data_IF_126457072247
#
_entry.id   IF_126457072247
#
_cell.length_a   1.000
_cell.length_b   1.000
_cell.length_c   1.000
_cell.angle_alpha   90.00
_cell.angle_beta   90.00
_cell.angle_gamma   90.00
#
_symmetry.space_group_name_H-M   'P 1'
#
loop_
_entity.id
_entity.type
_entity.pdbx_description
1 polymer ?
#
# COMPACT_ATOMS: atom_id res chain seq x y z
N UNK A 1 -38.82 -9.91 -21.60
CA UNK A 1 -37.14 -10.64 -21.35
C UNK A 1 -36.90 -9.17 -20.73
N UNK A 2 -36.03 -9.08 -19.82
CA UNK A 2 -35.48 -7.62 -18.84
C UNK A 2 -34.01 -8.61 -19.68
N UNK A 3 -33.37 -7.29 -20.54
CA UNK A 3 -31.87 -7.59 -21.10
C UNK A 3 -31.20 -7.78 -19.68
N UNK A 4 -30.58 -8.16 -19.18
CA UNK A 4 -29.85 -8.64 -17.99
C UNK A 4 -28.40 -7.76 -18.31
N UNK A 5 -28.32 -6.62 -18.54
CA UNK A 5 -26.91 -6.10 -18.42
C UNK A 5 -25.86 -6.54 -18.11
N UNK A 6 -24.76 -6.50 -18.39
CA UNK A 6 -23.73 -7.43 -18.14
C UNK A 6 -23.11 -6.64 -16.53
N UNK A 7 -22.38 -7.84 -16.11
CA UNK A 7 -22.47 -6.82 -14.72
C UNK A 7 -20.73 -6.09 -15.13
N UNK A 8 -20.51 -5.04 -14.54
CA UNK A 8 -19.75 -3.86 -14.38
C UNK A 8 -18.14 -4.70 -13.88
N UNK A 9 -17.40 -4.72 -14.77
CA UNK A 9 -16.15 -4.42 -14.52
C UNK A 9 -15.35 -3.78 -12.69
N UNK A 10 -14.61 -4.36 -12.04
CA UNK A 10 -14.27 -3.28 -10.70
C UNK A 10 -12.71 -2.96 -10.94
N UNK A 11 -12.37 -2.11 -10.85
CA UNK A 11 -10.85 -1.64 -10.34
C UNK A 11 -10.78 -1.32 -8.97
N UNK A 12 -10.03 -1.79 -8.25
CA UNK A 12 -10.21 -1.57 -6.91
C UNK A 12 -8.95 -1.36 -6.70
N UNK A 13 -8.22 0.10 -6.10
CA UNK A 13 -7.08 0.44 -5.84
C UNK A 13 -6.71 1.25 -4.74
N UNK A 14 -5.98 0.54 -3.94
CA UNK A 14 -5.45 0.78 -2.82
C UNK A 14 -4.16 1.52 -2.32
N UNK A 15 -4.30 2.70 -1.61
CA UNK A 15 -2.95 3.30 -1.39
C UNK A 15 -2.45 3.17 0.10
N UNK A 16 -1.67 2.87 0.26
CA UNK A 16 -0.74 2.49 1.34
C UNK A 16 -0.33 3.77 2.17
N UNK A 17 -0.97 4.35 3.62
CA UNK A 17 -0.48 5.10 4.39
C UNK A 17 -1.10 6.31 3.64
N UNK A 18 -2.21 6.54 2.70
CA UNK A 18 -2.12 7.67 2.06
C UNK A 18 -3.25 8.37 2.78
N UNK A 19 -2.81 9.89 3.37
CA UNK A 19 -3.30 11.00 3.77
C UNK A 19 -4.58 11.51 3.86
N UNK A 20 -5.70 11.97 3.66
CA UNK A 20 -6.52 13.12 2.90
C UNK A 20 -6.28 14.68 2.87
N UNK A 21 -4.86 14.34 2.15
CA UNK A 21 -4.12 15.67 1.71
C UNK A 21 -4.12 15.87 0.40
N UNK A 22 -4.84 15.38 -0.44
CA UNK A 22 -5.25 15.37 -1.74
C UNK A 22 -6.17 16.79 -2.03
N UNK A 23 -5.10 17.74 -3.52
CA UNK A 23 -6.09 18.81 -3.80
C UNK A 23 -8.09 17.99 -3.80
N UNK A 24 -8.51 17.31 -4.02
CA UNK A 24 -9.85 16.69 -4.34
C UNK A 24 -10.72 17.14 -2.37
N UNK A 25 -9.84 16.70 -1.59
CA UNK A 25 -10.08 17.13 -0.01
C UNK A 25 -9.76 18.01 0.34
N UNK A 26 -9.30 19.65 -0.89
CA UNK A 26 -8.95 20.75 -0.23
C UNK A 26 -7.78 20.92 -0.17
N UNK A 27 -6.66 20.12 -0.16
CA UNK A 27 -4.91 20.54 0.18
C UNK A 27 -4.74 21.26 -1.20
N UNK A 28 -4.14 22.49 -0.81
CA UNK A 28 -3.37 23.52 -2.00
C UNK A 28 -1.91 23.15 -2.05
N UNK A 29 -1.35 22.46 -0.74
CA UNK A 29 0.02 21.82 -0.79
C UNK A 29 0.32 21.23 -1.92
N UNK A 30 -0.57 19.93 -2.13
CA UNK A 30 0.09 18.89 -2.50
C UNK A 30 -0.60 18.65 -4.01
N UNK A 31 0.30 18.76 -4.95
CA UNK A 31 0.09 18.36 -6.34
C UNK A 31 -0.30 17.05 -6.81
N UNK A 32 -1.84 16.51 -7.17
CA UNK A 32 -2.53 15.28 -7.42
C UNK A 32 -3.34 15.60 -8.41
N UNK A 33 -2.91 16.57 -9.51
CA UNK A 33 -3.98 16.57 -10.57
C UNK A 33 -4.75 15.59 -11.37
N UNK A 34 -3.97 14.40 -11.62
CA UNK A 34 -4.51 13.23 -11.70
C UNK A 34 -5.91 12.99 -11.29
N UNK A 35 -5.88 12.40 -9.68
CA UNK A 35 -6.88 12.33 -8.58
C UNK A 35 -7.81 13.31 -8.72
N UNK A 36 -7.35 14.08 -8.69
CA UNK A 36 -8.20 15.47 -8.58
C UNK A 36 -8.77 15.55 -10.17
N UNK A 37 -8.48 15.84 -11.08
CA UNK A 37 -9.71 15.16 -12.14
C UNK A 37 -10.51 14.32 -12.25
N UNK A 38 -10.22 13.05 -11.94
CA UNK A 38 -10.59 12.21 -11.58
C UNK A 38 -11.93 12.38 -10.43
N UNK A 39 -11.56 12.75 -9.63
CA UNK A 39 -12.41 13.11 -8.47
C UNK A 39 -13.85 14.12 -8.63
N UNK A 40 -13.47 15.17 -10.11
CA UNK A 40 -14.69 15.98 -10.65
C UNK A 40 -15.98 15.05 -11.00
N UNK A 41 -15.48 13.87 -11.70
CA UNK A 41 -16.59 13.15 -12.33
C UNK A 41 -16.99 11.56 -10.81
N UNK A 42 -16.39 11.89 -10.10
CA UNK A 42 -16.58 10.61 -9.25
C UNK A 42 -17.43 11.26 -7.72
N UNK A 43 -17.97 9.89 -7.36
CA UNK A 43 -18.65 10.12 -6.06
C UNK A 43 -17.35 10.51 -4.70
N UNK A 44 -17.14 11.74 -3.93
CA UNK A 44 -16.17 11.96 -3.11
C UNK A 44 -16.14 11.68 -1.82
N UNK A 45 -15.66 10.48 -1.02
CA UNK A 45 -16.11 10.13 0.67
C UNK A 45 -14.91 11.62 1.05
N UNK A 46 -15.55 12.28 2.19
CA UNK A 46 -14.84 12.84 2.35
C UNK A 46 -14.65 12.59 4.08
N UNK A 47 -15.49 11.71 4.34
CA UNK A 47 -15.54 10.90 5.82
C UNK A 47 -15.40 9.77 5.66
N UNK A 48 -14.63 8.99 5.07
CA UNK A 48 -14.02 7.66 4.92
C UNK A 48 -12.88 6.84 6.17
N UNK A 49 -13.58 6.20 6.86
CA UNK A 49 -12.07 6.03 8.08
C UNK A 49 -11.52 4.60 7.97
N UNK A 50 -10.74 4.44 8.22
CA UNK A 50 -10.08 2.55 8.52
C UNK A 50 -10.59 2.65 9.79
N UNK A 51 -10.57 1.27 9.93
CA UNK A 51 -11.01 0.71 11.00
C UNK A 51 -10.34 0.95 12.22
N UNK A 52 -8.49 0.68 11.82
CA UNK A 52 -7.64 0.84 12.37
C UNK A 52 -6.36 0.99 11.51
N UNK A 53 -5.31 2.24 12.01
CA UNK A 53 -4.49 2.79 11.52
C UNK A 53 -2.91 1.83 11.61
N UNK A 54 -3.19 0.69 11.52
CA UNK A 54 -2.18 -0.27 11.12
C UNK A 54 -2.76 -1.41 9.58
N UNK A 55 -1.88 -1.49 9.23
CA UNK A 55 -1.51 -2.30 8.13
C UNK A 55 -2.20 -3.43 7.76
N UNK A 56 -2.27 -4.50 8.60
CA UNK A 56 -2.90 -5.35 8.87
C UNK A 56 -4.37 -5.87 9.45
N UNK A 57 -4.70 -5.20 9.96
CA UNK A 57 -6.07 -5.20 11.00
C UNK A 57 -6.99 -3.71 9.59
N UNK A 58 -6.14 -2.78 9.57
CA UNK A 58 -6.86 -2.50 8.18
C UNK A 58 -7.57 -2.99 7.31
N UNK A 59 -6.49 -3.25 6.40
CA UNK A 59 -6.59 -4.39 5.17
C UNK A 59 -7.48 -5.54 5.22
N UNK A 60 -7.12 -6.24 6.38
CA UNK A 60 -7.81 -7.47 7.10
C UNK A 60 -9.29 -6.86 6.75
N UNK A 61 -9.86 -5.56 7.56
CA UNK A 61 -11.10 -5.30 7.41
C UNK A 61 -11.82 -4.33 6.11
N UNK A 62 -10.72 -4.79 5.74
CA UNK A 62 -11.09 -3.60 4.30
C UNK A 62 -11.57 -4.95 3.11
N UNK A 63 -10.95 -6.00 3.35
CA UNK A 63 -10.91 -7.36 2.26
C UNK A 63 -12.20 -8.15 3.19
N UNK A 64 -12.62 -7.93 4.50
CA UNK A 64 -13.15 -9.48 5.15
C UNK A 64 -14.84 -8.28 5.50
N UNK A 65 -14.84 -7.35 5.55
CA UNK A 65 -16.13 -6.56 6.46
C UNK A 65 -16.04 -6.62 7.88
N UNK A 66 -15.21 -7.23 7.91
CA UNK A 66 -15.00 -7.34 9.73
C UNK A 66 -14.34 -6.11 10.19
N UNK A 67 -14.68 -5.82 11.56
CA UNK A 67 -14.08 -5.03 12.68
C UNK A 67 -12.48 -6.19 13.14
N UNK A 68 -11.74 -5.46 13.40
CA UNK A 68 -10.15 -5.91 14.15
C UNK A 68 -10.56 -7.11 14.82
N UNK A 69 -11.38 -6.25 16.20
CA UNK A 69 -11.97 -7.40 17.13
C UNK A 69 -12.27 -8.36 16.79
N UNK A 70 -13.69 -8.39 15.81
CA UNK A 70 -14.26 -9.47 15.08
C UNK A 70 -13.91 -10.91 14.48
N UNK A 71 -12.35 -10.47 13.92
CA UNK A 71 -11.73 -11.04 13.43
C UNK A 71 -10.31 -11.20 14.06
N UNK A 72 -10.05 -10.86 15.16
CA UNK A 72 -8.73 -11.06 16.06
C UNK A 72 -7.89 -10.61 16.06
N UNK A 73 -7.61 -9.56 14.67
CA UNK A 73 -6.56 -9.09 14.09
C UNK A 73 -6.18 -7.09 14.03
N UNK A 74 -5.88 -7.64 15.56
CA UNK A 74 -5.02 -5.95 15.95
C UNK A 74 -3.71 -5.45 16.09
N UNK A 75 -3.06 -6.40 15.30
CA UNK A 75 -1.54 -5.95 14.92
C UNK A 75 -1.25 -6.82 13.75
N UNK A 76 0.05 -6.33 13.10
CA UNK A 76 0.53 -6.86 12.00
C UNK A 76 0.74 -8.27 11.60
N UNK A 77 1.11 -9.64 12.78
CA UNK A 77 1.81 -10.55 12.93
C UNK A 77 0.72 -11.57 12.92
N UNK A 78 -0.70 -11.52 12.94
CA UNK A 78 -1.73 -12.08 12.95
C UNK A 78 -2.53 -12.07 11.69
N UNK A 79 -1.89 -13.81 11.07
CA UNK A 79 -3.36 -13.68 9.62
C UNK A 79 -4.31 -14.42 10.28
N UNK A 80 -5.70 -13.38 9.58
CA UNK A 80 -6.82 -13.46 9.63
C UNK A 80 -7.66 -14.96 9.33
N UNK A 81 -7.01 -15.55 8.71
CA UNK A 81 -7.58 -17.03 8.45
C UNK A 81 -7.07 -17.86 9.50
N UNK A 82 -5.99 -17.53 10.26
CA UNK A 82 -6.04 -18.29 11.46
C UNK A 82 -6.89 -17.94 13.07
N UNK A 83 -7.81 -17.01 12.74
CA UNK A 83 -8.20 -17.02 13.38
C UNK A 83 -10.20 -17.25 12.93
N UNK A 84 -10.30 -17.26 11.42
CA UNK A 84 -11.74 -17.05 10.97
C UNK A 84 -11.22 -17.51 9.61
N UNK A 85 -11.02 -19.42 9.48
CA UNK A 85 -10.54 -19.63 8.31
C UNK A 85 -11.39 -19.54 7.21
N UNK A 86 -13.06 -19.90 7.60
CA UNK A 86 -13.43 -20.16 6.31
C UNK A 86 -14.11 -18.52 5.70
N UNK A 87 -13.60 -17.36 6.50
CA UNK A 87 -14.33 -16.22 6.45
C UNK A 87 -14.25 -15.42 4.37
N UNK A 88 -15.22 -15.79 3.97
CA UNK A 88 -15.45 -14.73 2.35
C UNK A 88 -15.09 -13.51 2.43
N UNK A 89 -13.54 -13.05 1.43
CA UNK A 89 -13.05 -12.02 1.17
C UNK A 89 -13.80 -11.20 -0.09
N UNK A 90 -13.53 -9.96 0.11
CA UNK A 90 -14.44 -9.16 -0.88
C UNK A 90 -14.10 -9.73 -2.36
N UNK A 91 -12.64 -10.10 -2.78
CA UNK A 91 -12.19 -10.67 -3.98
C UNK A 91 -13.07 -12.08 -3.99
N UNK A 92 -12.36 -12.78 -3.16
CA UNK A 92 -13.23 -14.52 -2.77
C UNK A 92 -14.87 -14.24 -3.29
N UNK A 93 -15.48 -12.96 -3.38
CA UNK A 93 -16.88 -12.63 -3.12
C UNK A 93 -17.05 -12.69 -4.67
N UNK A 94 -16.51 -12.05 -5.02
CA UNK A 94 -16.60 -11.76 -6.47
C UNK A 94 -16.12 -12.71 -7.64
N UNK A 95 -15.27 -13.58 -7.24
CA UNK A 95 -14.95 -14.83 -7.93
C UNK A 95 -15.32 -15.76 -7.76
N UNK A 96 -16.29 -16.17 -6.77
CA UNK A 96 -17.56 -17.00 -6.54
C UNK A 96 -19.37 -16.60 -7.27
N UNK A 97 -18.75 -15.59 -7.75
CA UNK A 97 -20.03 -14.63 -8.14
C UNK A 97 -19.43 -14.78 -9.84
N UNK A 98 -18.60 -15.33 -10.40
CA UNK A 98 -18.20 -15.44 -11.76
C UNK A 98 -16.98 -14.56 -12.44
N UNK A 99 -16.56 -13.48 -11.34
CA UNK A 99 -15.76 -12.72 -11.93
C UNK A 99 -13.92 -13.28 -11.80
N UNK A 100 -13.24 -12.54 -12.84
CA UNK A 100 -11.64 -12.91 -12.69
C UNK A 100 -11.31 -11.99 -11.68
N UNK A 101 -10.80 -12.57 -10.74
CA UNK A 101 -10.67 -11.73 -9.65
C UNK A 101 -8.93 -11.46 -9.67
N UNK A 102 -8.13 -10.65 -9.65
CA UNK A 102 -6.38 -10.72 -9.87
C UNK A 102 -6.02 -9.07 -9.03
N UNK A 103 -5.04 -9.83 -8.48
CA UNK A 103 -3.81 -8.77 -7.81
C UNK A 103 -2.67 -8.59 -8.15
N UNK A 104 -2.45 -7.16 -7.83
CA UNK A 104 -1.22 -6.56 -8.61
C UNK A 104 -0.66 -5.34 -7.36
N UNK A 105 0.83 -5.64 -6.80
CA UNK A 105 1.25 -5.16 -5.57
C UNK A 105 0.66 -5.79 -4.22
N UNK A 106 0.54 -4.61 -3.44
CA UNK A 106 0.31 -4.37 -1.86
C UNK A 106 -1.00 -4.66 -1.46
N UNK A 107 -2.05 -5.61 -1.70
CA UNK A 107 -3.61 -5.95 -0.91
C UNK A 107 -3.86 -6.01 -0.10
N UNK A 108 -2.51 -7.35 0.73
CA UNK A 108 -2.87 -8.15 1.98
C UNK A 108 -1.25 -7.43 3.00
N UNK A 109 -1.40 -7.40 3.82
CA UNK A 109 0.22 -7.70 5.01
C UNK A 109 0.51 -8.75 5.06
N UNK A 110 1.66 -9.20 4.75
CA UNK A 110 2.96 -10.54 4.54
C UNK A 110 3.01 -11.45 5.70
N UNK A 111 1.65 -11.62 6.45
CA UNK A 111 1.43 -12.77 7.24
C UNK A 111 0.89 -14.17 7.10
N UNK A 112 1.43 -15.54 7.70
CA UNK A 112 0.68 -16.65 7.17
C UNK A 112 -0.37 -17.01 8.11
N UNK A 113 -1.04 -18.20 7.68
CA UNK A 113 -1.82 -18.82 9.04
C UNK A 113 -0.98 -19.48 10.09
N UNK A 114 -0.07 -19.84 9.25
CA UNK A 114 0.94 -20.36 10.67
C UNK A 114 1.81 -19.62 11.44
N UNK A 115 1.40 -18.63 11.46
CA UNK A 115 2.72 -17.55 12.47
C UNK A 115 3.76 -17.72 11.88
N UNK A 116 4.01 -18.39 10.47
CA UNK A 116 5.61 -18.09 9.69
C UNK A 116 5.62 -16.90 9.01
N UNK A 117 6.44 -15.90 9.52
CA UNK A 117 6.67 -14.67 8.64
C UNK A 117 7.67 -15.24 6.77
N UNK A 118 6.78 -15.81 6.38
CA UNK A 118 7.40 -16.00 5.16
C UNK A 118 8.35 -14.42 4.67
N UNK A 119 9.10 -14.79 4.58
CA UNK A 119 10.53 -13.98 4.28
C UNK A 119 10.71 -13.53 1.96
N UNK A 120 9.66 -14.33 1.49
CA UNK A 120 9.55 -14.80 -0.50
C UNK A 120 7.85 -13.48 -0.07
N UNK A 121 8.09 -12.39 -0.42
CA UNK A 121 7.14 -11.59 -1.06
C UNK A 121 6.00 -12.21 -1.83
N UNK A 122 6.51 -12.81 -2.69
CA UNK A 122 5.46 -13.79 -4.03
C UNK A 122 4.49 -14.66 -2.90
N UNK A 123 4.08 -15.13 -1.63
CA UNK A 123 3.59 -15.60 -1.02
C UNK A 123 2.50 -15.19 -0.09
N UNK A 124 2.84 -13.28 -0.18
CA UNK A 124 2.44 -12.69 0.58
C UNK A 124 1.07 -12.20 0.12
N UNK A 125 -0.29 -12.68 0.94
CA UNK A 125 -1.31 -12.81 0.91
C UNK A 125 -2.51 -13.66 0.70
N UNK A 126 -3.60 -13.64 0.64
CA UNK A 126 -4.49 -15.01 0.55
C UNK A 126 -4.88 -15.70 -0.85
N UNK A 127 -4.17 -16.83 -1.10
CA UNK A 127 -4.75 -17.16 -2.73
C UNK A 127 -5.58 -17.39 -2.82
N UNK A 128 -6.54 -17.67 -1.80
CA UNK A 128 -8.11 -18.26 -2.13
C UNK A 128 -8.49 -17.06 -2.72
N UNK A 129 -8.21 -16.36 -2.14
CA UNK A 129 -8.90 -14.50 -2.68
C UNK A 129 -9.03 -14.74 -4.53
N UNK A 130 -7.69 -14.85 -5.11
CA UNK A 130 -7.66 -14.79 -6.11
C UNK A 130 -7.79 -16.18 -7.35
N UNK A 131 -7.77 -15.47 -8.61
CA UNK A 131 -8.27 -16.42 -9.44
C UNK A 131 -6.73 -17.02 -10.21
N UNK A 132 -5.28 -16.29 -9.75
CA UNK A 132 -4.10 -16.33 -10.10
C UNK A 132 -3.46 -15.90 -9.08
N UNK A 133 -1.89 -15.98 -8.85
CA UNK A 133 -1.26 -15.77 -8.40
C UNK A 133 -0.76 -14.30 -8.35
N UNK A 134 -0.89 -13.45 -6.81
CA UNK A 134 -1.05 -11.94 -7.07
C UNK A 134 0.61 -11.59 -7.32
N UNK A 135 0.58 -10.53 -8.35
CA UNK A 135 1.50 -10.18 -9.35
C UNK A 135 1.96 -8.92 -8.52
N UNK A 136 3.87 -9.05 -8.01
CA UNK A 136 4.34 -8.54 -7.19
C UNK A 136 6.14 -8.09 -7.74
N UNK A 137 6.47 -7.31 -7.46
CA UNK A 137 8.07 -6.55 -7.16
C UNK A 137 8.77 -6.86 -6.51
N UNK A 138 10.00 -6.69 -6.95
CA UNK A 138 11.24 -6.05 -6.10
C UNK A 138 11.96 -5.10 -6.89
N UNK A 139 13.00 -4.74 -5.95
CA UNK A 139 13.07 -4.47 -4.78
C UNK A 139 12.01 -3.24 -4.40
N UNK A 140 11.84 -3.04 -2.70
CA UNK A 140 10.49 -2.58 -2.18
C UNK A 140 11.17 -0.91 -1.46
N UNK A 141 12.62 -1.38 -1.49
CA UNK A 141 12.94 -0.25 -0.18
C UNK A 141 14.25 0.25 -1.23
N UNK A 142 15.20 1.58 -0.84
CA UNK A 142 16.27 1.70 -1.53
C UNK A 142 16.71 1.46 -2.77
N UNK A 143 17.32 2.51 -3.47
CA UNK A 143 17.42 2.85 -4.85
C UNK A 143 18.71 2.97 -5.28
N UNK A 144 19.34 3.72 -3.95
CA UNK A 144 20.92 4.52 -4.44
C UNK A 144 21.67 3.48 -3.84
N UNK A 145 22.90 3.68 -4.31
CA UNK A 145 23.79 2.90 -3.27
C UNK A 145 24.07 3.45 -2.18
N UNK A 146 23.90 4.86 -1.28
CA UNK A 146 24.08 5.42 -0.21
C UNK A 146 22.74 4.86 0.17
N UNK A 147 21.80 4.72 -0.31
CA UNK A 147 20.62 4.74 0.49
C UNK A 147 20.36 2.51 0.70
N UNK A 148 20.93 1.94 -0.06
CA UNK A 148 21.17 0.92 0.41
C UNK A 148 22.32 0.42 1.32
N UNK A 149 23.77 1.18 0.88
CA UNK A 149 24.35 1.11 2.16
C UNK A 149 24.36 1.77 3.70
N UNK A 150 23.43 2.37 3.92
CA UNK A 150 22.95 3.19 5.15
C UNK A 150 21.83 1.73 5.77
N UNK A 151 21.08 0.97 5.01
CA UNK A 151 20.44 0.53 5.19
C UNK A 151 20.83 -1.24 5.83
N UNK A 152 21.76 -1.47 5.05
CA UNK A 152 22.41 -2.59 5.28
C UNK A 152 23.78 -2.26 6.66
N UNK A 153 24.28 -0.81 6.81
CA UNK A 153 24.63 -0.51 8.25
C UNK A 153 24.11 -1.14 9.06
N UNK A 154 22.56 0.18 9.00
CA UNK A 154 21.87 -0.20 9.96
C UNK A 154 21.22 -1.84 10.37
N UNK A 155 21.14 -2.39 9.56
CA UNK A 155 20.79 -3.67 9.64
C UNK A 155 21.85 -4.74 10.64
N UNK A 156 23.21 -4.24 9.97
CA UNK A 156 23.87 -5.10 10.97
C UNK A 156 25.02 -4.67 12.53
N UNK A 157 24.57 -3.56 12.45
CA UNK A 157 24.05 -3.10 13.70
C UNK A 157 22.42 -3.20 14.95
N UNK A 158 21.98 -3.83 14.40
CA UNK A 158 20.85 -3.88 15.10
C UNK A 158 20.52 -5.30 15.33
N UNK A 159 20.72 -6.11 14.28
CA UNK A 159 20.17 -7.31 13.91
C UNK A 159 22.01 -8.68 13.98
N UNK A 160 22.95 -7.65 13.92
CA UNK A 160 23.85 -8.90 14.16
C UNK A 160 24.18 -9.62 15.36
N UNK A 161 23.92 -8.36 16.68
CA UNK A 161 23.83 -8.91 17.93
C UNK A 161 23.11 -10.02 18.51
N UNK A 162 21.82 -10.39 17.32
CA UNK A 162 20.77 -11.38 17.91
C UNK A 162 21.51 -12.47 17.20
N UNK A 163 21.05 -14.21 18.22
CA UNK A 163 21.01 -15.11 17.75
C UNK A 163 19.94 -15.84 17.52
N UNK A 164 19.67 -16.68 16.77
CA UNK A 164 20.56 -16.37 15.01
C UNK A 164 20.64 -15.31 14.53
N UNK A 165 21.38 -14.22 14.04
CA UNK A 165 21.18 -13.24 13.60
C UNK A 165 20.38 -13.81 11.83
N UNK A 166 18.78 -12.89 11.00
CA UNK A 166 18.96 -12.82 10.08
C UNK A 166 19.66 -13.04 9.28
N UNK A 167 19.55 -13.82 7.63
CA UNK A 167 20.43 -14.25 6.79
C UNK A 167 20.39 -12.89 5.92
N UNK A 168 19.35 -12.59 5.93
CA UNK A 168 18.93 -11.12 4.64
C UNK A 168 18.32 -9.98 5.19
N UNK A 169 18.90 -9.21 4.93
CA UNK A 169 18.54 -7.95 5.24
C UNK A 169 17.31 -7.30 4.77
N UNK A 170 17.40 -8.13 3.00
CA UNK A 170 15.91 -7.27 1.94
C UNK A 170 14.77 -7.79 2.91
N UNK A 171 14.30 -8.62 3.82
CA UNK A 171 13.47 -9.30 4.52
C UNK A 171 13.16 -8.73 5.64
N UNK A 172 13.73 -7.98 6.38
CA UNK A 172 13.53 -7.28 7.57
C UNK A 172 13.52 -5.22 7.24
N UNK A 173 12.09 -4.85 7.98
CA UNK A 173 12.19 -4.03 8.00
C UNK A 173 13.30 -2.78 8.19
N UNK A 174 14.12 -2.49 7.65
CA UNK A 174 15.39 -2.14 7.95
C UNK A 174 15.67 -0.65 7.51
N UNK A 175 15.66 0.19 8.93
CA UNK A 175 15.95 1.66 8.63
C UNK A 175 17.22 1.91 8.40
N UNK A 176 17.03 2.64 7.19
CA UNK A 176 18.00 3.39 6.37
C UNK A 176 17.45 5.29 6.27
N UNK A 177 17.86 5.79 5.26
CA UNK A 177 17.45 7.19 5.13
C UNK A 177 15.85 6.94 5.21
N UNK A 178 15.40 8.22 5.68
CA UNK A 178 13.70 8.34 5.64
C UNK A 178 13.25 8.43 4.26
N UNK A 179 14.19 9.52 3.36
CA UNK A 179 13.94 9.96 1.98
C UNK A 179 15.17 9.29 1.08
N UNK A 180 14.34 9.14 -0.36
CA UNK A 180 15.43 8.72 -1.23
C UNK A 180 14.62 9.42 -2.46
N UNK A 181 15.62 9.74 -3.08
CA UNK A 181 15.16 10.74 -4.81
C UNK A 181 16.08 10.38 -5.67
N UNK A 182 15.63 9.37 -5.84
CA UNK A 182 16.75 8.88 -7.26
C UNK A 182 16.87 9.68 -8.60
N UNK A 183 17.31 9.41 -9.28
CA UNK A 183 16.79 10.28 -10.71
C UNK A 183 17.13 9.01 -11.99
N UNK A 184 15.83 8.47 -11.55
CA UNK A 184 15.44 7.28 -12.43
C UNK A 184 13.94 7.52 -12.94
N UNK A 185 13.83 6.77 -13.90
CA UNK A 185 12.12 6.95 -14.63
C UNK A 185 11.05 5.69 -13.42
N UNK A 186 9.91 6.32 -13.47
CA UNK A 186 9.11 5.79 -12.56
C UNK A 186 8.92 4.04 -12.36
N UNK A 187 9.27 3.26 -13.50
CA UNK A 187 8.49 2.03 -13.21
C UNK A 187 10.50 1.22 -13.10
N UNK A 188 11.33 2.20 -12.86
CA UNK A 188 12.55 1.26 -12.01
C UNK A 188 11.73 1.03 -10.62
N UNK A 189 11.06 2.19 -9.62
CA UNK A 189 10.65 1.96 -8.57
C UNK A 189 9.54 0.70 -8.23
N UNK A 190 8.84 0.79 -6.95
CA UNK A 190 8.14 -0.78 -7.47
C UNK A 190 6.81 -0.18 -7.64
N UNK A 191 5.71 0.74 -7.41
CA UNK A 191 4.68 1.83 -7.76
C UNK A 191 4.62 1.86 -8.75
N UNK A 192 5.97 2.37 -9.47
CA UNK A 192 5.55 2.26 -11.00
C UNK A 192 5.33 1.19 -11.74
N UNK A 193 6.31 0.12 -11.46
CA UNK A 193 6.09 -0.69 -11.99
C UNK A 193 4.97 -2.01 -11.48
N UNK A 194 3.73 -1.30 -10.24
CA UNK A 194 2.66 -1.50 -10.37
C UNK A 194 1.62 -0.62 -11.25
N UNK A 195 2.16 0.01 -11.51
CA UNK A 195 1.57 1.21 -12.47
C UNK A 195 1.29 0.22 -13.60
N UNK A 196 2.17 0.27 -14.44
CA UNK A 196 2.36 -0.33 -15.84
C UNK A 196 2.08 -2.11 -15.67
N UNK A 197 2.22 -2.61 -14.84
CA UNK A 197 1.54 -3.88 -14.72
C UNK A 197 0.20 -3.96 -14.74
N UNK A 198 -0.70 -2.83 -14.07
CA UNK A 198 -2.18 -2.82 -14.30
C UNK A 198 -2.64 -2.29 -15.57
N UNK A 199 -2.09 -1.25 -16.19
CA UNK A 199 -2.34 -0.66 -17.29
C UNK A 199 -2.09 -2.00 -18.26
N UNK A 200 -1.42 -3.02 -18.39
CA UNK A 200 -1.11 -3.82 -19.28
C UNK A 200 -2.25 -4.99 -18.81
N UNK A 201 -2.40 -5.31 -17.66
CA UNK A 201 -3.74 -6.42 -17.30
C UNK A 201 -4.95 -5.68 -17.43
N UNK A 202 -4.99 -4.57 -17.40
CA UNK A 202 -6.21 -4.22 -17.66
C UNK A 202 -6.70 -4.51 -19.47
N UNK A 203 -5.41 -3.91 -20.64
CA UNK A 203 -5.44 -4.29 -22.07
C UNK A 203 -5.53 -5.60 -22.24
N UNK A 204 -5.76 -6.49 -21.18
CA UNK A 204 -5.17 -8.00 -21.40
C UNK A 204 -6.93 -8.27 -21.15
N UNK A 205 -7.92 -8.00 -20.14
CA UNK A 205 -8.92 -8.20 -19.19
C UNK A 205 -9.59 -7.89 -20.34
N UNK A 206 -9.84 -6.39 -21.21
CA UNK A 206 -10.69 -6.09 -21.68
C UNK A 206 -10.71 -7.11 -23.07
N UNK A 207 -10.31 -7.66 -23.93
CA UNK A 207 -10.00 -8.26 -24.63
C UNK A 207 -10.55 -9.64 -24.34
N UNK A 208 -10.82 -10.56 -22.80
CA UNK A 208 -11.23 -11.53 -22.43
C UNK A 208 -12.83 -11.52 -23.01
N UNK A 209 -13.30 -10.44 -22.57
CA UNK A 209 -14.44 -9.89 -22.35
C UNK A 209 -15.50 -10.64 -21.26
N UNK A 210 -14.97 -10.62 -19.79
CA UNK A 210 -15.26 -11.38 -19.08
C UNK A 210 -15.20 -10.56 -17.61
N UNK A 211 -16.38 -10.33 -16.66
CA UNK A 211 -16.07 -9.66 -15.70
C UNK A 211 -15.05 -9.80 -14.76
N UNK A 212 -14.30 -8.94 -14.81
CA UNK A 212 -13.09 -8.86 -13.57
C UNK A 212 -13.14 -7.98 -12.22
N UNK A 213 -12.61 -8.36 -11.55
CA UNK A 213 -12.21 -7.60 -10.14
C UNK A 213 -10.64 -7.57 -9.98
N UNK A 214 -10.57 -6.35 -10.54
CA UNK A 214 -8.55 -6.02 -10.58
C UNK A 214 -8.74 -5.44 -9.32
N UNK A 215 -7.47 -5.85 -8.43
CA UNK A 215 -7.36 -5.01 -6.95
C UNK A 215 -5.64 -4.97 -7.59
N UNK A 216 -5.23 -3.22 -7.57
CA UNK A 216 -3.89 -2.38 -7.47
C UNK A 216 -3.51 -1.99 -6.16
N UNK A 217 -2.22 -2.19 -5.87
CA UNK A 217 -1.77 -1.56 -4.36
C UNK A 217 -0.80 -1.26 -4.41
N UNK A 218 -0.69 -0.06 -4.64
CA UNK A 218 0.35 0.80 -3.82
C UNK A 218 1.05 1.03 -2.90
N UNK A 219 2.25 0.85 -2.48
CA UNK A 219 3.02 1.33 -1.62
C UNK A 219 2.77 2.38 -1.12
N UNK A 220 4.21 3.28 -1.85
CA UNK A 220 3.61 4.47 -1.16
C UNK A 220 1.96 5.53 -1.19
N UNK A 221 2.57 6.06 -0.25
CA UNK A 221 3.56 7.10 0.63
C UNK A 221 4.14 6.72 1.80
N UNK A 222 3.78 4.98 2.19
CA UNK A 222 4.43 4.33 3.18
C UNK A 222 5.76 4.39 3.13
N UNK A 223 6.39 4.58 4.73
CA UNK A 223 8.05 4.68 4.97
C UNK A 223 8.99 3.78 4.17
N UNK A 224 10.00 3.70 3.84
CA UNK A 224 10.59 5.34 3.55
C UNK A 224 10.08 5.61 2.27
N UNK A 225 10.07 7.37 2.46
CA UNK A 225 9.28 7.96 1.15
C UNK A 225 10.56 7.77 0.40
N UNK A 226 10.16 7.53 -0.85
CA UNK A 226 10.72 7.56 -2.23
C UNK A 226 10.14 7.29 -3.20
N UNK A 227 10.74 8.28 -4.42
CA UNK A 227 10.32 8.48 -5.40
C UNK A 227 10.82 9.14 -6.11
N UNK A 228 10.60 9.00 -7.73
CA UNK A 228 11.59 9.78 -8.56
C UNK A 228 11.87 11.48 -8.11
N UNK A 229 13.11 11.39 -8.57
CA UNK A 229 13.35 13.06 -8.18
C UNK A 229 12.68 14.04 -9.04
N UNK A 230 12.29 13.91 -10.11
CA UNK A 230 11.41 14.58 -10.56
C UNK A 230 9.93 15.16 -9.87
N UNK A 231 9.57 13.97 -9.01
CA UNK A 231 8.37 14.66 -7.90
C UNK A 231 9.18 15.50 -6.84
N UNK A 232 9.95 14.63 -6.25
CA UNK A 232 10.60 15.31 -5.31
C UNK A 232 11.02 17.17 -5.84
N UNK A 233 11.21 17.44 -6.83
CA UNK A 233 11.70 18.69 -7.57
C UNK A 233 10.16 19.69 -8.24
N UNK A 234 9.36 19.40 -8.14
CA UNK A 234 7.97 19.94 -7.65
C UNK A 234 8.36 20.63 -6.43
N UNK A 235 8.21 20.07 -5.05
CA UNK A 235 8.82 20.89 -4.14
C UNK A 235 9.95 21.52 -4.02
N UNK A 236 10.82 21.10 -4.39
CA UNK A 236 11.88 22.01 -3.70
C UNK A 236 12.44 23.43 -4.58
N UNK A 237 11.89 23.78 -5.43
CA UNK A 237 11.89 24.66 -6.53
C UNK A 237 11.77 26.20 -5.61
N UNK A 238 12.97 26.69 -4.81
CA UNK A 238 13.45 27.76 -3.98
C UNK A 238 12.26 29.26 -4.96
N UNK A 239 12.25 29.09 -5.65
CA UNK A 239 11.35 29.89 -6.53
C UNK A 239 9.90 29.69 -6.47
N UNK A 240 9.24 29.43 -5.81
CA UNK A 240 7.86 28.95 -6.19
C UNK A 240 7.21 29.18 -4.56
N UNK A 241 6.83 30.40 -4.59
CA UNK A 241 5.63 31.00 -3.18
C UNK A 241 4.73 30.07 -3.02
N UNK A 242 4.45 29.41 -3.82
CA UNK A 242 2.73 28.50 -3.59
C UNK A 242 2.97 27.34 -3.46
N UNK A 243 4.25 26.85 -3.39
CA UNK A 243 4.60 25.50 -2.97
C UNK A 243 5.67 25.11 -1.75
N UNK A 244 5.69 26.06 -1.28
CA UNK A 244 6.54 25.75 -0.06
C UNK A 244 5.88 25.01 1.19
N UNK A 245 6.31 23.93 1.59
CA UNK A 245 5.48 22.97 2.41
C UNK A 245 5.89 23.83 3.70
N UNK A 246 5.10 24.64 4.69
CA UNK A 246 5.49 24.51 5.97
C UNK A 246 5.89 23.73 6.81
N UNK A 247 6.65 23.40 6.93
CA UNK A 247 6.84 22.74 8.83
C UNK A 247 6.11 23.55 9.50
N UNK A 248 5.67 22.61 10.36
CA UNK A 248 4.73 23.30 11.73
C UNK A 248 5.76 23.77 12.86
N UNK A 249 5.93 24.84 12.91
CA UNK A 249 6.69 26.05 14.09
C UNK A 249 6.83 24.86 15.20
N UNK A 250 5.76 24.25 15.68
CA UNK A 250 5.43 23.39 17.12
C UNK A 250 5.82 22.12 16.85
N UNK A 251 6.97 21.62 17.39
CA UNK A 251 7.39 19.67 17.30
C UNK A 251 6.60 18.89 18.57
N UNK A 252 5.67 20.14 19.03
CA UNK A 252 5.26 19.89 20.51
C UNK A 252 3.67 18.77 19.60
N UNK A 253 3.57 17.59 20.31
CA UNK A 253 1.99 16.76 20.07
C UNK A 253 1.01 18.12 20.73
N UNK A 254 -0.24 17.95 19.51
CA UNK A 254 -1.18 18.49 19.83
C UNK A 254 -1.67 18.28 21.26
N UNK A 255 -2.14 19.37 22.37
CA UNK A 255 -2.22 18.98 23.75
C UNK A 255 -3.78 18.59 23.88
N UNK A 256 -4.30 17.48 24.33
CA UNK A 256 -5.74 16.95 24.05
C UNK A 256 -5.72 15.30 23.44
N UNK A 257 -4.56 15.31 22.87
CA UNK A 257 -4.21 13.96 22.01
C UNK A 257 -3.92 12.83 22.96
N UNK A 258 -4.30 11.51 22.65
CA UNK A 258 -4.58 10.20 23.61
C UNK A 258 -2.64 9.95 23.87
N UNK A 259 -2.29 9.57 24.81
CA UNK A 259 -1.09 9.39 25.12
C UNK A 259 -0.36 8.56 24.29
N UNK A 260 -0.70 7.36 23.87
CA UNK A 260 -0.63 6.59 22.86
C UNK A 260 -0.11 7.42 21.27
N UNK A 261 -0.67 7.96 21.18
CA UNK A 261 -0.32 9.05 19.82
C UNK A 261 1.02 9.77 20.33
N UNK A 262 1.61 9.44 21.33
CA UNK A 262 2.93 10.37 21.37
C UNK A 262 3.89 9.06 21.56
N UNK A 263 3.88 8.03 21.34
CA UNK A 263 4.79 7.05 21.30
C UNK A 263 5.50 6.67 19.87
N UNK A 264 6.74 7.59 19.56
CA UNK A 264 7.43 7.57 18.65
C UNK A 264 7.95 6.13 18.91
N UNK A 265 7.93 4.97 18.38
CA UNK A 265 8.90 3.98 18.21
C UNK A 265 10.08 4.09 17.83
#
# INVERSE_FOLDING_TARGET
ETSSAAPPNVLFIAVDDLRPELGCYGSDQVLSPNIDRFAKSSLVFKRAYCQQAVCNPSRTSLMTGLRPDTIGVTGNHIHFRSNKPNVVTLPQHFKRNGYHALAIGKLYHGVFPNGASNTKWDTMGDPESWSEPAVRFGPRYYYTEEGIAAAKETFRRVYKPLNPAPNDWTQKLVFGPATESPDVADNTLYDGKVADAAVAQLGKLKQQGKPFFLAVGFIKPHSPFIAPKKYFDLYDNGNSSSNKIEIASNQKFPTGGPAIAGHVS
#
